data_IF_509831359678
#
_entry.id   IF_509831359678
#
_cell.length_a   1.000
_cell.length_b   1.000
_cell.length_c   1.000
_cell.angle_alpha   90.00
_cell.angle_beta   90.00
_cell.angle_gamma   90.00
#
_symmetry.space_group_name_H-M   'P 1'
#
loop_
_entity.id
_entity.type
_entity.pdbx_description
1 polymer ?
#
# COMPACT_ATOMS: atom_id res chain seq x y z
N UNK A 1 9.22 -3.42 -5.78
CA UNK A 1 9.12 -2.85 -5.14
C UNK A 1 9.89 -1.33 -5.11
N UNK A 2 11.23 -1.34 -5.64
CA UNK A 2 12.17 0.02 -5.58
C UNK A 2 11.75 1.29 -6.76
N UNK A 3 11.47 1.15 -7.67
CA UNK A 3 10.61 1.76 -8.19
C UNK A 3 9.35 2.75 -7.74
N UNK A 4 8.84 1.44 -6.75
CA UNK A 4 7.27 2.23 -6.65
C UNK A 4 7.86 3.10 -5.42
N UNK A 5 8.61 3.12 -4.46
CA UNK A 5 8.75 4.26 -3.28
C UNK A 5 9.34 5.09 -4.23
N UNK A 6 10.33 5.16 -4.88
CA UNK A 6 10.51 6.25 -5.67
C UNK A 6 9.71 7.19 -6.33
N UNK A 7 8.79 6.87 -6.91
CA UNK A 7 7.30 7.31 -7.34
C UNK A 7 6.59 8.73 -6.77
N UNK A 8 6.95 8.27 -5.34
CA UNK A 8 6.15 9.30 -4.64
C UNK A 8 7.28 9.99 -3.70
N UNK A 9 7.38 11.18 -3.85
CA UNK A 9 8.03 11.83 -3.21
C UNK A 9 7.05 12.69 -1.69
N UNK A 10 8.07 12.33 -0.21
CA UNK A 10 7.17 12.71 0.78
C UNK A 10 6.49 11.07 1.34
N UNK A 11 6.06 10.10 0.37
CA UNK A 11 6.05 8.62 0.88
C UNK A 11 6.99 8.12 1.22
N UNK A 12 6.57 7.29 2.43
CA UNK A 12 7.35 6.25 2.73
C UNK A 12 6.79 4.82 2.77
N UNK A 13 7.43 3.47 1.99
CA UNK A 13 6.75 2.30 1.54
C UNK A 13 7.73 1.20 2.04
N UNK A 14 6.69 0.31 2.88
CA UNK A 14 6.73 -0.62 3.77
C UNK A 14 6.44 -1.92 3.67
N UNK A 15 6.52 -3.33 4.11
CA UNK A 15 5.34 -4.29 3.67
C UNK A 15 5.67 -5.42 5.20
N UNK A 16 4.60 -6.17 6.00
CA UNK A 16 5.21 -6.78 6.12
C UNK A 16 3.80 -8.44 5.40
N UNK A 17 4.49 -9.39 6.34
CA UNK A 17 3.66 -10.63 6.22
C UNK A 17 2.22 -10.27 7.15
N UNK A 18 1.09 -10.64 6.79
CA UNK A 18 0.15 -10.91 7.62
C UNK A 18 -0.49 -12.56 7.67
N UNK A 19 -1.21 -12.75 8.49
CA UNK A 19 -1.61 -14.41 8.85
C UNK A 19 -3.02 -14.25 9.27
N UNK A 20 -4.39 -14.70 8.65
CA UNK A 20 -5.30 -15.05 8.98
C UNK A 20 -5.37 -16.43 9.19
N UNK A 21 -6.50 -17.17 9.71
CA UNK A 21 -6.34 -18.67 9.71
C UNK A 21 -7.11 -19.27 8.22
N UNK A 22 -6.39 -19.91 7.86
CA UNK A 22 -6.68 -20.41 6.19
C UNK A 22 -6.42 -19.22 5.21
N UNK A 23 -5.58 -18.14 5.74
CA UNK A 23 -5.20 -16.58 4.33
C UNK A 23 -3.71 -16.24 4.95
N UNK A 24 -2.98 -16.16 4.13
CA UNK A 24 -1.99 -15.28 3.92
C UNK A 24 -1.76 -14.28 3.18
N UNK A 25 -0.99 -13.22 3.44
CA UNK A 25 -0.55 -12.42 2.11
C UNK A 25 0.26 -11.20 2.45
N UNK A 26 0.65 -10.12 1.98
CA UNK A 26 1.87 -9.28 2.30
C UNK A 26 0.97 -7.96 2.56
N UNK A 27 0.99 -7.44 3.72
CA UNK A 27 0.00 -5.69 3.58
C UNK A 27 1.49 -4.94 3.09
N UNK A 28 1.25 -4.09 2.49
CA UNK A 28 1.89 -2.77 2.35
C UNK A 28 1.57 -1.73 2.73
N UNK A 29 2.61 -0.94 3.48
CA UNK A 29 1.76 0.28 4.45
C UNK A 29 2.81 1.58 3.50
N UNK A 30 1.59 2.49 3.47
CA UNK A 30 2.52 3.77 2.80
C UNK A 30 2.37 4.68 3.75
N UNK A 31 3.05 5.43 4.53
CA UNK A 31 3.38 6.42 5.46
C UNK A 31 3.87 8.23 4.69
N UNK A 32 2.69 8.97 5.04
CA UNK A 32 3.49 10.70 4.73
C UNK A 32 2.35 11.61 5.36
N UNK A 33 3.32 12.47 5.45
CA UNK A 33 2.38 14.05 5.70
C UNK A 33 1.53 14.93 5.30
N UNK A 34 1.81 14.30 3.77
CA UNK A 34 0.21 14.72 2.63
C UNK A 34 -0.96 14.08 2.80
N UNK A 35 -2.40 13.85 2.90
CA UNK A 35 -2.90 12.69 2.85
C UNK A 35 -3.03 12.91 1.32
N UNK A 36 -3.21 13.09 0.40
CA UNK A 36 -3.71 13.69 -0.81
C UNK A 36 -2.66 12.48 -1.67
N UNK A 37 -1.35 12.52 -1.06
CA UNK A 37 -0.21 12.19 -1.97
C UNK A 37 -0.42 10.54 -1.39
N UNK A 38 -0.93 10.02 0.22
CA UNK A 38 -0.38 8.96 0.59
C UNK A 38 -1.69 8.37 -0.40
N UNK A 39 -3.11 8.94 -0.22
CA UNK A 39 -4.27 7.98 -0.96
C UNK A 39 -3.81 8.11 -2.62
N UNK A 40 -3.26 8.98 -3.11
CA UNK A 40 -3.21 8.97 -4.73
C UNK A 40 -1.69 7.41 -4.60
N UNK A 41 -0.96 7.55 -4.34
CA UNK A 41 -0.08 6.43 -3.94
C UNK A 41 -0.54 4.85 -3.99
N UNK A 42 -1.40 5.36 -2.75
CA UNK A 42 -1.95 3.84 -2.42
C UNK A 42 -2.71 3.12 -3.69
N UNK A 43 -3.62 4.11 -4.36
CA UNK A 43 -4.66 3.41 -5.26
C UNK A 43 -3.51 3.31 -6.47
N UNK A 44 -2.44 3.79 -6.70
CA UNK A 44 -1.90 3.54 -7.58
C UNK A 44 -1.21 2.35 -7.79
N UNK A 45 -0.23 2.24 -6.18
CA UNK A 45 0.23 0.98 -6.18
C UNK A 45 -0.87 -0.42 -5.90
N UNK A 46 -2.13 -0.01 -5.86
CA UNK A 46 -3.40 -1.18 -5.60
C UNK A 46 -3.23 -1.36 -7.02
N UNK A 47 -3.29 -0.75 -8.07
CA UNK A 47 -3.66 -0.82 -9.81
C UNK A 47 -2.53 -1.47 -10.14
N UNK A 48 -1.20 -1.33 -9.62
CA UNK A 48 -0.19 -2.10 -9.85
C UNK A 48 0.32 -3.93 -9.53
N UNK A 49 -0.60 -3.43 -8.48
CA UNK A 49 -0.65 -5.51 -8.23
C UNK A 49 -1.54 -6.14 -9.07
N UNK A 50 -2.30 -5.53 -8.86
CA UNK A 50 -3.69 -6.05 -10.15
C UNK A 50 -3.07 -6.29 -11.42
N UNK A 51 -2.31 -4.92 -12.01
CA UNK A 51 -1.84 -5.39 -13.30
C UNK A 51 -0.74 -6.50 -13.52
N UNK A 52 -0.17 -6.58 -12.56
CA UNK A 52 0.69 -7.77 -12.05
C UNK A 52 0.43 -9.55 -11.63
N UNK A 53 -1.30 -9.15 -12.29
CA UNK A 53 -1.81 -10.38 -11.94
C UNK A 53 -2.05 -10.90 -10.49
N UNK A 54 -1.96 -9.65 -9.20
CA UNK A 54 -1.88 -10.26 -7.95
C UNK A 54 -3.18 -10.14 -7.62
N UNK A 55 -4.57 -9.99 -6.38
CA UNK A 55 -5.39 -9.23 -5.31
C UNK A 55 -4.45 -8.70 -4.57
N UNK A 56 -4.94 -7.45 -4.65
CA UNK A 56 -5.02 -6.07 -3.58
C UNK A 56 -6.15 -5.79 -3.36
N UNK A 57 -6.20 -5.44 -2.22
CA UNK A 57 -7.52 -4.68 -1.57
C UNK A 57 -6.31 -3.33 -0.57
N UNK A 58 -7.01 -2.47 -0.79
CA UNK A 58 -6.71 -1.17 0.26
C UNK A 58 -7.98 -1.23 1.40
N UNK A 59 -6.85 -1.11 2.64
CA UNK A 59 -7.60 -1.72 3.73
C UNK A 59 -8.03 -0.25 4.83
N UNK A 60 -8.93 0.33 4.35
CA UNK A 60 -9.67 1.23 5.05
C UNK A 60 -9.91 1.52 6.26
N UNK A 61 -10.28 0.38 6.90
CA UNK A 61 -10.47 0.08 8.56
C UNK A 61 -9.05 0.50 8.64
N UNK A 62 -7.40 0.08 8.51
CA UNK A 62 -6.82 0.08 8.82
C UNK A 62 -5.82 1.57 8.59
N UNK A 63 -6.64 1.94 7.58
CA UNK A 63 -6.13 3.65 7.19
C UNK A 63 -6.06 4.76 8.41
N UNK A 64 -5.30 5.32 9.02
CA UNK A 64 -5.51 6.65 9.66
C UNK A 64 -5.03 7.53 9.39
N UNK A 65 -5.58 8.67 9.43
CA UNK A 65 -5.01 9.92 8.94
C UNK A 65 -5.33 10.69 10.57
N UNK A 66 -4.17 11.54 11.06
CA UNK A 66 -4.48 12.72 12.44
C UNK A 66 -4.22 13.61 11.86
#
# INVERSE_FOLDING_TARGET
MGNIAASFDGVSVGSYPWFKPGQFGTAVVLTGLDKDKVDKAATQLEALVREGGHDAHRDLDNSTFT
#
